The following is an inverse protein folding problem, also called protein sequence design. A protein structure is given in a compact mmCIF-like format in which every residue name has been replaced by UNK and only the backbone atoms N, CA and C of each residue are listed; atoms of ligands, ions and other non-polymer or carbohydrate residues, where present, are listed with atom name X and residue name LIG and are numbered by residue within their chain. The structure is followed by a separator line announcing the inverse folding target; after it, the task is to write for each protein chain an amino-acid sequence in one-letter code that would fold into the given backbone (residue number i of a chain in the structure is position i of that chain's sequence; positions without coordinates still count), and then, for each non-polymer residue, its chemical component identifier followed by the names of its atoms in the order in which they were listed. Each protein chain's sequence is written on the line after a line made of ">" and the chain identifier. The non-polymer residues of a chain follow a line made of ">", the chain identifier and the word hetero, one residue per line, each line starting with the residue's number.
data_IF_315256608551
#
_entry.id   IF_315256608551
#
_cell.length_a   1.000
_cell.length_b   1.000
_cell.length_c   1.000
_cell.angle_alpha   90.00
_cell.angle_beta   90.00
_cell.angle_gamma   90.00
#
_symmetry.space_group_name_H-M   'P 1'
#
loop_
_entity.id
_entity.type
_entity.pdbx_description
1 polymer ?
#
# COMPACT_ATOMS: atom_id res chain seq x y z
N UNK A 1 -6.84 -7.04 -4.42
CA UNK A 1 -7.95 -6.37 -5.01
C UNK A 1 -8.04 -5.14 -4.93
N UNK A 2 -8.71 -4.15 -5.36
CA UNK A 2 -8.93 -2.56 -5.34
C UNK A 2 -10.41 -2.99 -4.87
N UNK A 3 -10.85 -3.06 -3.50
CA UNK A 3 -11.83 -2.79 -2.97
C UNK A 3 -12.20 -1.87 -2.21
N UNK A 4 -11.18 -0.86 -2.20
CA UNK A 4 -11.25 0.49 -1.65
C UNK A 4 -10.83 0.45 0.36
N UNK A 5 -10.05 -0.65 0.47
CA UNK A 5 -9.74 -1.28 1.70
C UNK A 5 -9.52 0.21 2.80
N UNK A 6 -8.42 0.52 1.98
CA UNK A 6 -7.98 1.80 3.69
C UNK A 6 -8.74 3.07 3.70
N UNK A 7 -9.55 3.61 2.73
CA UNK A 7 -10.57 3.93 2.40
C UNK A 7 -11.93 4.02 3.49
N UNK A 8 -11.97 2.52 3.29
CA UNK A 8 -12.98 1.83 4.46
C UNK A 8 -12.91 1.78 5.97
N UNK A 9 -11.15 1.57 6.53
CA UNK A 9 -10.79 1.46 7.21
C UNK A 9 -10.33 3.34 8.19
N UNK A 10 -9.97 4.05 7.38
CA UNK A 10 -9.71 5.51 7.87
C UNK A 10 -10.66 6.17 7.38
N UNK A 11 -11.20 6.43 6.81
CA UNK A 11 -12.09 7.77 6.13
C UNK A 11 -12.58 8.35 7.51
N UNK A 12 -13.68 7.24 7.93
CA UNK A 12 -14.42 7.59 9.25
C UNK A 12 -13.93 8.29 9.82
N UNK A 13 -12.21 8.04 10.50
CA UNK A 13 -11.69 8.79 11.62
C UNK A 13 -11.10 9.98 10.95
N UNK A 14 -10.97 9.86 9.69
CA UNK A 14 -10.23 11.26 9.01
C UNK A 14 -11.43 11.64 7.87
N UNK A 15 -12.57 12.28 8.46
CA UNK A 15 -13.66 12.76 7.97
C UNK A 15 -13.57 14.16 6.73
N UNK A 16 -12.03 14.42 7.76
CA UNK A 16 -11.63 16.09 6.98
C UNK A 16 -10.80 16.25 5.43
N UNK A 17 -10.34 14.69 5.95
CA UNK A 17 -9.06 14.58 4.35
C UNK A 17 -9.77 14.08 3.05
N UNK A 18 -8.98 14.61 2.31
CA UNK A 18 -9.34 14.04 0.54
C UNK A 18 -8.93 12.79 0.55
N UNK A 19 -9.79 11.94 0.38
CA UNK A 19 -9.16 11.14 -0.60
C UNK A 19 -9.58 10.39 -1.82
N UNK A 20 -8.15 10.46 -2.70
CA UNK A 20 -8.59 9.77 -3.94
C UNK A 20 -7.98 8.60 -4.38
N UNK A 21 -9.13 7.70 -5.11
CA UNK A 21 -8.56 6.54 -5.62
C UNK A 21 -8.17 6.09 -7.25
N UNK A 22 -7.32 5.10 -7.27
CA UNK A 22 -6.74 5.31 -8.81
C UNK A 22 -7.19 3.56 -8.95
N UNK A 23 -8.04 3.23 -9.83
CA UNK A 23 -8.49 2.28 -9.88
C UNK A 23 -8.46 1.75 -11.69
N UNK A 24 -7.72 0.75 -12.11
CA UNK A 24 -8.03 0.40 -13.38
C UNK A 24 -8.89 -0.69 -14.11
N UNK A 25 -9.18 -1.45 -13.30
CA UNK A 25 -10.80 -1.96 -13.16
C UNK A 25 -12.15 -1.41 -13.35
N UNK A 26 -12.52 -0.73 -14.45
CA UNK A 26 -13.68 -0.37 -14.23
C UNK A 26 -15.21 -0.86 -13.60
N UNK A 27 -15.05 -2.48 -13.72
CA UNK A 27 -16.60 -2.98 -13.02
C UNK A 27 -16.32 -3.17 -12.11
N UNK A 28 -15.20 -2.85 -10.90
CA UNK A 28 -15.22 -2.52 -9.57
C UNK A 28 -15.38 -1.31 -9.01
N UNK A 29 -15.60 -0.24 -9.59
CA UNK A 29 -16.28 0.89 -9.61
C UNK A 29 -17.73 0.47 -8.72
N UNK A 30 -18.55 -0.26 -9.97
CA UNK A 30 -19.54 -0.48 -9.19
C UNK A 30 -20.03 -1.78 -8.34
N UNK A 31 -18.92 -2.39 -8.22
CA UNK A 31 -19.27 -4.09 -7.60
C UNK A 31 -18.90 -3.73 -6.16
N UNK A 32 -18.14 -2.95 -5.93
CA UNK A 32 -17.38 -2.48 -4.43
C UNK A 32 -17.95 -1.38 -4.21
N UNK A 33 -18.57 -0.22 -5.17
CA UNK A 33 -19.30 1.22 -4.32
C UNK A 33 -17.97 2.10 -4.59
N UNK A 34 -16.50 1.72 -5.40
CA UNK A 34 -15.80 2.92 -4.93
C UNK A 34 -16.15 4.15 -5.15
N UNK A 35 -17.32 5.00 -6.38
CA UNK A 35 -17.73 6.18 -5.78
C UNK A 35 -17.79 7.08 -5.05
N UNK A 36 -19.02 5.88 -3.74
CA UNK A 36 -18.79 6.49 -2.31
C UNK A 36 -17.96 6.22 -1.55
N UNK A 37 -16.78 6.21 -1.47
CA UNK A 37 -15.24 5.58 -0.86
C UNK A 37 -14.49 6.77 -1.29
N UNK A 38 -13.94 7.36 -2.36
CA UNK A 38 -13.49 8.09 -2.37
C UNK A 38 -14.32 9.91 -3.10
N UNK A 39 -13.12 10.75 -2.31
CA UNK A 39 -13.71 12.15 -2.89
C UNK A 39 -13.76 12.54 -4.93
N UNK A 40 -12.49 11.69 -4.98
CA UNK A 40 -12.27 11.33 -6.38
C UNK A 40 -11.61 10.24 -6.81
N UNK A 41 -12.17 9.43 -7.69
CA UNK A 41 -11.88 8.27 -8.33
C UNK A 41 -11.58 8.62 -9.93
N UNK A 42 -10.35 7.89 -9.80
CA UNK A 42 -9.65 7.49 -11.50
C UNK A 42 -9.70 6.31 -11.86
N UNK A 43 -10.39 6.18 -13.19
CA UNK A 43 -10.36 4.83 -13.43
C UNK A 43 -9.04 4.63 -14.55
N UNK A 44 -8.04 4.19 -13.79
CA UNK A 44 -7.02 4.03 -15.19
C UNK A 44 -5.74 3.57 -14.23
N UNK A 45 -4.83 2.81 -15.65
CA UNK A 45 -3.53 2.05 -14.63
C UNK A 45 -2.32 2.86 -14.51
N UNK A 46 -2.20 2.90 -13.20
CA UNK A 46 -1.52 3.69 -11.98
C UNK A 46 -0.35 4.12 -12.81
N UNK A 47 0.27 3.39 -13.05
CA UNK A 47 1.33 3.48 -14.30
C UNK A 47 1.35 4.32 -15.07
N UNK A 48 0.46 5.16 -15.65
CA UNK A 48 0.08 6.01 -16.41
C UNK A 48 -0.47 7.61 -16.15
N UNK A 49 -0.91 7.15 -14.94
CA UNK A 49 -1.97 8.75 -14.38
C UNK A 49 -0.59 9.78 -14.33
N UNK A 50 -1.27 10.81 -14.77
CA UNK A 50 -0.39 12.02 -14.45
C UNK A 50 -0.54 12.69 -12.92
N UNK A 51 0.34 12.17 -12.01
CA UNK A 51 0.35 12.57 -10.91
C UNK A 51 0.46 13.89 -10.35
N UNK A 52 1.21 14.75 -11.22
CA UNK A 52 1.48 15.99 -11.01
C UNK A 52 -0.17 16.77 -10.84
N UNK A 53 -1.30 16.27 -11.91
CA UNK A 53 -2.89 16.55 -11.51
C UNK A 53 -3.35 16.55 -10.87
N UNK A 54 -2.86 15.41 -9.61
CA UNK A 54 -3.42 14.86 -8.92
C UNK A 54 -3.27 15.55 -7.57
N UNK A 55 -2.01 16.25 -7.15
CA UNK A 55 -1.82 17.38 -6.21
C UNK A 55 -0.27 16.37 -5.63
N UNK A 56 -0.49 17.12 -4.53
CA UNK A 56 0.14 16.13 -2.62
C UNK A 56 -0.45 16.22 -1.99
N UNK A 57 0.27 14.70 -1.56
CA UNK A 57 -0.87 13.95 -0.44
C UNK A 57 0.25 13.54 0.82
N UNK A 58 -0.55 13.61 1.88
CA UNK A 58 -0.20 13.19 3.02
C UNK A 58 0.47 11.71 2.92
N UNK A 59 -0.22 10.78 2.96
CA UNK A 59 -0.07 9.55 2.49
C UNK A 59 -0.60 9.25 1.45
N UNK A 60 -0.07 7.83 0.90
CA UNK A 60 -0.50 7.32 -0.38
C UNK A 60 -0.64 5.92 0.53
N UNK A 61 -1.02 4.98 -0.78
CA UNK A 61 -1.53 3.69 -0.52
C UNK A 61 -1.24 2.93 -1.61
N UNK A 62 -0.57 1.65 -1.79
CA UNK A 62 0.23 0.96 -2.77
C UNK A 62 -0.39 -0.77 -2.04
N UNK A 63 -1.54 -1.10 -1.77
CA UNK A 63 -1.50 -2.50 -1.23
C UNK A 63 -2.48 -3.56 -1.41
N UNK A 64 -1.37 -4.17 -1.96
CA UNK A 64 -1.85 -5.56 -3.20
C UNK A 64 -1.84 -4.77 -4.34
N UNK A 65 -0.61 -3.88 -5.22
CA UNK A 65 -0.37 -3.21 -6.50
C UNK A 65 0.17 -3.74 -7.54
N UNK A 66 1.83 -3.51 -6.42
CA UNK A 66 3.02 -3.66 -7.54
C UNK A 66 2.96 -5.17 -7.85
N UNK A 67 3.00 -5.88 -7.05
CA UNK A 67 3.08 -7.79 -7.78
C UNK A 67 2.14 -7.74 -8.88
N UNK A 68 1.47 -7.15 -9.59
CA UNK A 68 0.69 -6.70 -10.66
C UNK A 68 1.34 -6.38 -12.12
N UNK A 69 2.41 -5.82 -11.86
CA UNK A 69 3.28 -5.12 -12.96
C UNK A 69 4.74 -5.99 -12.82
N UNK A 70 5.29 -5.23 -13.39
CA UNK A 70 7.20 -5.58 -13.57
C UNK A 70 7.89 -5.37 -12.49
N UNK A 71 9.16 -5.36 -12.19
CA UNK A 71 9.64 -5.35 -11.39
C UNK A 71 10.33 -3.46 -11.72
N UNK A 72 10.36 -3.91 -12.76
CA UNK A 72 11.17 -2.11 -13.41
C UNK A 72 9.72 -0.81 -12.99
N UNK A 73 8.41 -1.38 -13.54
CA UNK A 73 7.50 -0.50 -13.60
C UNK A 73 6.73 -0.09 -12.19
N UNK A 74 6.52 -1.26 -11.66
CA UNK A 74 6.79 -0.90 -10.01
C UNK A 74 7.82 0.14 -9.29
N UNK A 75 9.17 -0.21 -9.84
CA UNK A 75 10.00 1.06 -9.02
C UNK A 75 9.83 2.46 -9.72
N UNK A 76 9.54 2.53 -11.01
CA UNK A 76 9.10 3.73 -12.13
C UNK A 76 7.89 4.32 -11.45
N UNK A 77 7.00 3.55 -10.98
CA UNK A 77 5.40 3.78 -10.14
C UNK A 77 6.06 4.78 -8.74
N UNK A 78 6.60 3.92 -8.03
CA UNK A 78 7.17 4.29 -6.59
C UNK A 78 8.12 5.36 -6.86
N UNK A 79 9.00 5.38 -7.40
CA UNK A 79 9.62 6.82 -7.76
C UNK A 79 9.20 8.04 -8.06
N UNK A 80 8.15 8.14 -8.79
CA UNK A 80 6.81 8.68 -9.48
C UNK A 80 6.39 9.50 -8.26
N UNK A 81 5.76 8.51 -7.09
CA UNK A 81 4.68 8.29 -5.99
C UNK A 81 5.80 9.25 -4.94
N UNK A 82 7.13 9.18 -4.43
CA UNK A 82 7.44 9.34 -3.61
C UNK A 82 7.62 11.25 -3.74
N UNK A 83 7.76 11.75 -4.40
CA UNK A 83 8.04 12.96 -4.70
C UNK A 83 6.03 13.89 -4.78
N UNK A 84 5.18 12.90 -4.54
CA UNK A 84 3.66 13.36 -4.18
C UNK A 84 3.46 13.18 -3.48
N UNK A 85 3.92 12.46 -2.33
CA UNK A 85 3.77 12.67 -0.84
C UNK A 85 4.95 11.93 0.33
N UNK A 86 3.90 12.44 1.23
CA UNK A 86 5.67 12.19 2.35
C UNK A 86 5.35 11.25 2.77
N UNK A 87 4.28 10.33 2.79
CA UNK A 87 4.58 8.86 3.47
C UNK A 87 3.74 7.76 2.55
N UNK A 88 4.72 6.68 1.74
CA UNK A 88 3.90 5.79 0.74
C UNK A 88 3.67 4.84 1.83
N UNK A 89 2.91 4.07 1.76
CA UNK A 89 2.60 2.42 2.43
C UNK A 89 2.52 1.37 1.14
N UNK A 90 3.03 0.57 0.97
CA UNK A 90 3.17 -0.50 0.57
C UNK A 90 3.21 -2.11 1.49
N UNK A 91 2.16 -2.79 0.70
CA UNK A 91 1.87 -4.41 0.80
C UNK A 91 2.20 -5.21 0.22
N UNK A 92 2.64 -6.22 -0.28
CA UNK A 92 3.00 -7.10 -0.74
C UNK A 92 2.77 -8.66 -0.75
N UNK A 93 2.66 -9.47 -1.16
CA UNK A 93 3.03 -11.00 -0.91
C UNK A 93 4.22 -11.60 -1.20
N UNK A 94 4.97 -12.16 -0.28
CA UNK A 94 6.61 -12.81 -0.55
C UNK A 94 6.34 -14.06 -0.38
N UNK A 95 7.17 -14.70 -0.84
CA UNK A 95 7.42 -15.74 -1.31
C UNK A 95 6.65 -16.20 -2.77
N UNK A 96 7.07 -17.62 -2.93
CA UNK A 96 6.46 -18.03 -4.46
C UNK A 96 4.71 -17.99 -4.12
N UNK A 97 4.05 -16.61 -4.69
CA UNK A 97 2.47 -16.65 -5.00
C UNK A 97 2.27 -16.81 -6.46
N UNK A 98 2.04 -17.72 -6.97
CA UNK A 98 1.65 -17.48 -8.12
C UNK A 98 0.15 -17.19 -8.18
N UNK A 99 -0.77 -16.27 -8.89
CA UNK A 99 -2.02 -16.04 -8.99
C UNK A 99 -2.35 -15.86 -10.32
N UNK A 100 -3.60 -16.33 -11.14
CA UNK A 100 -4.13 -15.91 -12.55
C UNK A 100 -4.78 -14.47 -11.95
N UNK A 101 -6.72 -14.37 -12.92
CA UNK A 101 -6.97 -13.42 -12.79
C UNK A 101 -8.18 -13.32 -12.19
N UNK A 102 -8.24 -12.72 -10.90
CA UNK A 102 -9.52 -12.82 -9.96
C UNK A 102 -10.81 -11.94 -10.43
N UNK A 103 -12.11 -12.83 -10.26
CA UNK A 103 -12.86 -11.80 -10.40
C UNK A 103 -12.99 -11.08 -11.82
N UNK A 104 -12.69 -12.54 -12.89
CA UNK A 104 -12.21 -12.02 -14.31
C UNK A 104 -11.58 -10.84 -14.34
N UNK A 105 -10.90 -10.05 -13.69
CA UNK A 105 -9.87 -9.24 -13.65
C UNK A 105 -8.45 -9.18 -14.20
N UNK A 106 -8.00 -9.49 -15.35
CA UNK A 106 -6.95 -10.20 -15.77
C UNK A 106 -5.62 -9.03 -15.25
N UNK A 107 -6.24 -7.82 -14.33
CA UNK A 107 -4.94 -6.88 -13.65
C UNK A 107 -4.63 -7.27 -12.48
N UNK A 108 -5.43 -8.42 -12.04
CA UNK A 108 -5.20 -8.81 -10.60
C UNK A 108 -4.16 -9.82 -10.65
N UNK A 109 -3.43 -10.55 -12.20
CA UNK A 109 -2.37 -11.13 -11.60
C UNK A 109 -1.32 -10.95 -11.21
N UNK A 110 -0.75 -12.09 -10.47
CA UNK A 110 1.17 -11.84 -10.32
C UNK A 110 1.73 -11.86 -11.33
N UNK A 111 2.46 -10.80 -11.91
CA UNK A 111 3.26 -10.13 -13.03
C UNK A 111 4.74 -10.56 -12.05
N UNK A 112 5.12 -10.59 -11.21
CA UNK A 112 6.25 -10.99 -10.41
C UNK A 112 5.49 -11.66 -9.39
N UNK A 113 5.86 -13.08 -9.12
CA UNK A 113 5.31 -14.35 -8.09
C UNK A 113 6.03 -14.16 -6.82
N UNK A 114 7.31 -13.67 -6.87
CA UNK A 114 8.23 -14.55 -5.84
C UNK A 114 9.23 -13.28 -5.49
N UNK A 115 8.55 -12.40 -4.81
CA UNK A 115 9.03 -11.24 -3.77
C UNK A 115 9.81 -11.75 -2.58
N UNK A 116 10.92 -11.31 -2.10
CA UNK A 116 11.45 -11.34 -0.65
C UNK A 116 11.64 -10.31 -0.17
N UNK A 117 11.83 -10.55 1.02
CA UNK A 117 11.45 -8.60 1.97
C UNK A 117 12.97 -8.08 1.25
N UNK A 118 14.16 -8.73 1.06
CA UNK A 118 15.58 -9.04 0.62
C UNK A 118 15.14 -7.63 -0.73
N UNK A 119 14.62 -8.35 -1.39
CA UNK A 119 14.67 -7.83 -2.85
C UNK A 119 13.13 -6.68 -2.57
N UNK A 120 12.15 -6.95 -1.78
CA UNK A 120 11.59 -5.14 -1.49
C UNK A 120 12.80 -4.26 -1.24
N UNK A 121 13.21 -4.27 -0.25
CA UNK A 121 14.42 -3.47 0.21
C UNK A 121 15.67 -3.12 -0.58
N UNK A 122 15.70 -3.70 -1.75
CA UNK A 122 16.59 -3.39 -3.05
C UNK A 122 16.02 -2.72 -3.95
N UNK A 123 14.82 -3.57 -4.27
CA UNK A 123 14.12 -2.26 -5.19
C UNK A 123 13.91 -1.05 -4.67
N UNK A 124 13.53 -1.16 -3.28
CA UNK A 124 12.52 0.38 -2.95
C UNK A 124 13.79 1.02 -1.65
N UNK A 125 14.64 1.57 -2.12
CA UNK A 125 15.85 2.15 -1.16
C UNK A 125 15.06 2.95 -0.08
N UNK A 126 14.18 3.75 -0.89
CA UNK A 126 13.46 5.07 0.14
C UNK A 126 12.47 4.04 1.28
N UNK A 127 12.03 2.75 1.25
CA UNK A 127 12.29 2.18 2.43
C UNK A 127 12.58 2.37 3.89
N UNK A 128 12.00 3.25 4.60
CA UNK A 128 12.31 3.68 6.35
C UNK A 128 11.82 2.80 7.44
N UNK A 129 10.74 1.91 7.11
CA UNK A 129 10.61 0.83 8.09
C UNK A 129 9.85 -0.35 7.08
N UNK A 130 9.53 -1.31 8.03
CA UNK A 130 9.02 -2.34 7.28
C UNK A 130 8.84 -3.54 8.27
N UNK A 131 7.33 -4.53 7.95
CA UNK A 131 7.57 -5.66 9.22
C UNK A 131 7.09 -6.96 7.74
N UNK A 132 7.59 -7.68 8.37
CA UNK A 132 6.77 -9.15 7.51
C UNK A 132 5.68 -9.87 8.50
N UNK A 133 4.81 -10.38 8.10
CA UNK A 133 3.73 -11.08 8.80
C UNK A 133 3.41 -12.60 8.20
N UNK A 134 3.51 -13.45 8.51
CA UNK A 134 3.28 -15.18 8.31
C UNK A 134 1.88 -15.12 9.27
N UNK A 135 0.75 -15.67 8.24
CA UNK A 135 -0.38 -16.21 8.59
C UNK A 135 -0.83 -17.46 8.01
N UNK A 136 -1.06 -18.72 8.70
CA UNK A 136 -0.56 -19.31 7.88
C UNK A 136 0.20 -20.11 6.49
N UNK A 137 -0.52 -20.26 5.72
CA UNK A 137 0.78 -20.10 3.94
C UNK A 137 0.55 -19.21 3.17
N UNK A 138 0.47 -17.75 4.16
CA UNK A 138 0.55 -16.45 3.32
C UNK A 138 1.68 -15.87 4.06
N UNK A 139 2.58 -15.19 3.55
CA UNK A 139 3.46 -14.21 4.20
C UNK A 139 3.46 -12.84 3.40
N UNK A 140 3.23 -11.94 3.93
CA UNK A 140 2.77 -10.79 3.74
C UNK A 140 4.08 -9.69 4.08
N UNK A 141 4.59 -8.84 3.27
CA UNK A 141 5.22 -7.80 3.72
C UNK A 141 4.75 -6.48 4.00
N UNK A 142 4.62 -5.30 4.87
CA UNK A 142 4.32 -4.02 4.98
C UNK A 142 5.67 -3.13 4.96
N UNK A 143 5.45 -2.01 4.09
CA UNK A 143 7.16 -1.36 4.13
C UNK A 143 6.02 0.44 4.11
N UNK A 144 7.07 0.67 4.82
CA UNK A 144 7.24 2.39 4.97
C UNK A 144 8.05 2.81 4.00
N UNK A 145 7.56 4.09 3.05
CA UNK A 145 8.69 4.53 1.74
C UNK A 145 8.31 6.04 2.58
N UNK A 146 9.41 6.98 2.62
CA UNK A 146 9.62 8.11 2.74
C UNK A 146 10.72 8.90 2.32
N UNK A 147 11.19 10.04 1.56
CA UNK A 147 11.88 10.64 1.54
C UNK A 147 12.04 12.07 2.58
N UNK A 148 10.96 12.31 3.33
CA UNK A 148 10.69 13.89 4.14
C UNK A 148 11.30 13.33 5.00
N UNK A 149 12.86 14.04 5.44
CA UNK A 149 13.49 13.92 6.82
C UNK A 149 12.59 14.13 8.51
N UNK A 150 11.40 14.82 8.53
CA UNK A 150 10.63 15.36 9.68
C UNK A 150 9.68 13.89 9.47
N UNK A 151 9.23 13.37 8.65
CA UNK A 151 8.55 12.63 8.37
C UNK A 151 9.17 11.08 8.88
N UNK A 152 10.43 10.51 8.72
CA UNK A 152 11.33 9.61 8.86
C UNK A 152 11.42 9.76 9.94
N UNK A 153 11.86 10.84 10.88
CA UNK A 153 12.33 10.95 12.14
C UNK A 153 11.12 11.10 13.37
N UNK A 154 10.10 11.40 12.84
CA UNK A 154 8.70 10.96 13.17
C UNK A 154 8.34 9.13 13.81
N UNK A 155 8.84 8.65 12.57
CA UNK A 155 8.47 7.35 12.26
C UNK A 155 9.37 6.67 13.48
N UNK A 156 11.00 6.86 13.10
CA UNK A 156 11.74 6.15 14.29
C UNK A 156 11.46 6.42 15.59
N UNK A 157 10.91 7.87 15.99
CA UNK A 157 10.56 8.01 17.58
C UNK A 157 9.19 7.03 18.02
N UNK A 158 8.09 6.56 17.24
CA UNK A 158 6.76 5.95 17.16
C UNK A 158 7.30 4.57 17.86
N UNK A 159 8.52 4.07 17.08
CA UNK A 159 8.95 2.88 17.40
C UNK A 159 9.84 2.62 18.69
N UNK A 160 10.11 3.77 18.98
CA UNK A 160 11.05 3.99 19.92
C UNK A 160 10.38 3.87 21.35
N UNK A 161 9.09 3.93 21.55
CA UNK A 161 8.05 4.03 22.53
C UNK A 161 7.38 2.53 22.40
N UNK A 162 7.03 2.28 21.80
CA UNK A 162 6.72 0.55 21.42
C UNK A 162 7.50 -0.57 21.79
N UNK A 163 8.66 -0.33 22.41
CA UNK A 163 9.91 -1.23 22.99
C UNK A 163 10.04 -0.61 24.31
N UNK A 164 9.41 0.24 24.98
CA UNK A 164 9.60 0.86 25.92
C UNK A 164 8.67 0.45 27.03
N UNK A 165 7.19 -0.24 26.70
CA UNK A 165 6.46 -0.95 27.29
C UNK A 165 6.50 -2.91 27.45
N UNK A 166 6.76 -3.18 28.59
CA UNK A 166 6.79 -4.89 29.13
C UNK A 166 5.20 -5.34 28.38
N UNK A 167 5.33 -6.58 28.04
CA UNK A 167 4.38 -7.14 27.47
C UNK A 167 2.89 -7.42 28.33
N UNK A 168 2.09 -7.13 28.50
CA UNK A 168 0.92 -6.65 29.07
C UNK A 168 -0.18 -7.85 29.06
N UNK A 169 0.21 -8.54 30.72
CA UNK A 169 -0.52 -9.94 30.81
C UNK A 169 -2.25 -9.14 30.71
N UNK A 170 -2.34 -10.02 29.22
CA UNK A 170 -3.90 -9.84 29.12
C UNK A 170 -4.57 -11.24 30.06
N UNK A 171 -6.01 -10.36 31.00
CA UNK A 171 -6.60 -11.12 31.78
C UNK A 171 -7.34 -12.09 31.38
N UNK A 172 -7.41 -13.32 31.26
CA UNK A 172 -8.52 -14.29 30.71
C UNK A 172 -9.87 -13.82 31.18
N UNK A 173 -10.53 -14.75 30.01
CA UNK A 173 -12.04 -14.12 29.94
C UNK A 173 -12.53 -14.83 31.71
N UNK A 174 -13.66 -14.34 31.95
CA UNK A 174 -14.82 -14.78 32.79
C UNK A 174 -15.12 -16.40 32.61
#
# INVERSE_FOLDING_TARGET
>A
MGVGRYSSLFRERHADAEWVGVEIWAPYVEQFGLAQKYDRLIIADARWVDLARLGLFDVCFCGDVLEHMSASDAQELVDRLLPRCRLLFISIPLGFCPQGSVFDNPFERHVVEDYSDERIREHFPAVVDGAVETRGAWTIGTYALSRDGETIAALQALRGHDRSEPPGERPGPP
#
